data_IF_152467644199
#
_entry.id   IF_152467644199
#
_cell.length_a   1.000
_cell.length_b   1.000
_cell.length_c   1.000
_cell.angle_alpha   90.00
_cell.angle_beta   90.00
_cell.angle_gamma   90.00
#
_symmetry.space_group_name_H-M   'P 1'
#
loop_
_entity.id
_entity.type
_entity.pdbx_description
1 polymer ?
#
# COMPACT_ATOMS: atom_id res chain seq x y z
N UNK A 1 -7.37 -36.35 -43.90
CA UNK A 1 -7.49 -35.31 -42.83
C UNK A 1 -6.35 -35.55 -41.50
N UNK A 2 -5.28 -35.26 -41.57
CA UNK A 2 -4.65 -35.02 -40.81
C UNK A 2 -3.27 -34.19 -40.06
N UNK A 3 -4.40 -32.75 -40.73
CA UNK A 3 -3.49 -31.52 -40.27
C UNK A 3 -3.58 -30.73 -39.27
N UNK A 4 -4.88 -31.36 -38.69
CA UNK A 4 -5.17 -30.27 -36.97
C UNK A 4 -4.92 -31.06 -36.02
N UNK A 5 -4.33 -32.41 -35.51
CA UNK A 5 -3.82 -32.78 -34.27
C UNK A 5 -2.58 -32.71 -33.69
N UNK A 6 -1.97 -31.88 -34.30
CA UNK A 6 -0.57 -31.50 -33.84
C UNK A 6 -0.82 -30.02 -33.92
N UNK A 7 -1.29 -29.35 -34.33
CA UNK A 7 -1.99 -27.81 -33.57
C UNK A 7 -2.88 -27.67 -32.44
N UNK A 8 -3.76 -28.50 -32.32
CA UNK A 8 -4.34 -28.30 -31.44
C UNK A 8 -3.07 -29.02 -29.97
N UNK A 9 -2.67 -29.70 -30.31
CA UNK A 9 -1.30 -30.20 -29.05
C UNK A 9 -0.71 -28.98 -28.97
N UNK A 10 -0.37 -28.09 -29.70
CA UNK A 10 0.53 -26.97 -29.71
C UNK A 10 -0.27 -25.84 -28.76
N UNK A 11 -1.49 -25.62 -29.15
CA UNK A 11 -2.54 -25.01 -28.50
C UNK A 11 -2.57 -25.37 -27.30
N UNK A 12 -2.86 -26.47 -27.00
CA UNK A 12 -3.10 -26.97 -25.31
C UNK A 12 -1.67 -26.76 -25.01
N UNK A 13 -0.93 -26.92 -25.27
CA UNK A 13 0.50 -26.58 -24.82
C UNK A 13 0.99 -24.95 -24.34
N UNK A 14 0.73 -24.47 -25.39
CA UNK A 14 0.65 -22.86 -25.12
C UNK A 14 -0.19 -22.43 -24.03
N UNK A 15 -1.28 -23.20 -23.75
CA UNK A 15 -2.52 -22.83 -23.34
C UNK A 15 -2.00 -22.87 -21.48
N UNK A 16 -1.48 -23.95 -21.52
CA UNK A 16 -0.78 -24.41 -20.44
C UNK A 16 0.76 -23.56 -19.88
N UNK A 17 1.66 -23.49 -20.88
CA UNK A 17 2.54 -22.41 -20.49
C UNK A 17 2.00 -20.84 -19.77
N UNK A 18 1.33 -20.58 -20.37
CA UNK A 18 0.85 -19.15 -20.64
C UNK A 18 -0.04 -19.18 -19.26
N UNK A 19 -0.84 -20.20 -18.36
CA UNK A 19 -1.23 -20.39 -17.50
C UNK A 19 -0.13 -20.82 -16.30
N UNK A 20 1.39 -21.48 -16.20
CA UNK A 20 2.17 -21.83 -15.57
C UNK A 20 2.89 -19.98 -15.89
N UNK A 21 2.56 -19.32 -16.69
CA UNK A 21 3.68 -18.01 -16.09
C UNK A 21 3.11 -16.63 -15.43
N UNK A 22 1.66 -16.91 -16.14
CA UNK A 22 0.41 -15.80 -15.15
C UNK A 22 0.67 -16.55 -13.37
N UNK A 23 0.75 -17.88 -13.37
CA UNK A 23 0.62 -18.43 -11.96
C UNK A 23 2.19 -17.80 -11.50
N UNK A 24 3.24 -17.72 -11.64
CA UNK A 24 4.73 -17.74 -11.36
C UNK A 24 5.18 -15.81 -11.39
N UNK A 25 4.16 -15.13 -12.39
CA UNK A 25 4.00 -13.76 -11.94
C UNK A 25 3.50 -13.23 -10.83
N UNK A 26 1.91 -13.86 -10.46
CA UNK A 26 1.32 -14.14 -9.63
C UNK A 26 2.35 -14.09 -8.49
N UNK A 27 2.79 -14.83 -7.87
CA UNK A 27 3.70 -15.39 -7.03
C UNK A 27 4.46 -14.84 -6.90
N UNK A 28 5.72 -14.07 -7.73
CA UNK A 28 6.71 -12.80 -7.97
C UNK A 28 5.92 -11.49 -6.95
N UNK A 29 4.80 -11.03 -7.97
CA UNK A 29 4.12 -9.86 -7.82
C UNK A 29 3.95 -10.27 -5.98
N UNK A 30 3.08 -11.22 -5.71
CA UNK A 30 2.60 -11.62 -4.30
C UNK A 30 4.12 -11.40 -3.01
N UNK A 31 4.97 -11.89 -3.35
CA UNK A 31 6.26 -11.83 -2.80
C UNK A 31 6.72 -10.25 -2.45
N UNK A 32 6.62 -9.81 -3.70
CA UNK A 32 7.23 -8.48 -4.22
C UNK A 32 6.83 -7.25 -3.11
N UNK A 33 5.35 -7.93 -2.80
CA UNK A 33 4.45 -6.75 -2.06
C UNK A 33 4.65 -6.81 -0.57
N UNK A 34 5.05 -8.53 -0.11
CA UNK A 34 5.03 -8.40 1.23
C UNK A 34 7.16 -7.83 1.43
N UNK A 35 7.67 -7.98 0.47
CA UNK A 35 9.01 -7.35 0.66
C UNK A 35 8.83 -6.41 0.86
N UNK A 36 8.44 -5.36 -0.26
CA UNK A 36 8.26 -3.90 0.12
C UNK A 36 7.55 -3.18 1.13
N UNK A 37 6.40 -4.07 2.20
CA UNK A 37 5.50 -4.22 2.80
C UNK A 37 6.77 -4.03 3.99
N UNK A 38 7.52 -4.97 4.23
CA UNK A 38 8.51 -5.39 5.22
C UNK A 38 9.66 -4.38 5.34
N UNK A 39 10.15 -3.55 4.27
CA UNK A 39 11.17 -2.70 4.22
C UNK A 39 10.27 -1.56 4.22
N UNK A 40 9.15 -1.42 4.10
CA UNK A 40 8.48 0.22 4.85
C UNK A 40 8.53 0.11 6.07
N UNK A 41 7.92 -0.82 6.88
CA UNK A 41 7.80 -1.20 8.17
C UNK A 41 8.90 -1.02 8.90
N UNK A 42 10.42 -1.82 8.47
CA UNK A 42 11.66 -1.49 8.90
C UNK A 42 12.31 -0.06 8.98
N UNK A 43 12.08 0.40 7.68
CA UNK A 43 12.71 1.88 7.94
C UNK A 43 12.02 2.56 8.79
N UNK A 44 10.63 2.19 8.48
CA UNK A 44 9.84 3.17 9.52
C UNK A 44 10.28 2.67 10.92
N UNK A 45 10.24 1.65 11.72
CA UNK A 45 10.59 1.37 13.07
C UNK A 45 11.68 2.03 13.60
N UNK A 46 12.88 2.01 12.50
CA UNK A 46 14.12 2.09 12.63
C UNK A 46 13.99 3.85 12.92
N UNK A 47 13.92 4.75 12.15
CA UNK A 47 13.32 5.90 12.00
C UNK A 47 12.75 6.76 13.34
N UNK A 48 11.66 6.02 13.64
CA UNK A 48 11.14 6.18 14.94
C UNK A 48 11.88 5.94 16.02
N UNK A 49 12.50 4.87 16.31
CA UNK A 49 13.23 4.29 17.34
C UNK A 49 14.55 5.77 17.48
N UNK A 50 15.21 6.02 16.30
CA UNK A 50 16.10 7.07 15.90
C UNK A 50 15.93 8.45 16.64
N UNK A 51 14.67 8.74 16.48
CA UNK A 51 13.68 10.24 16.85
C UNK A 51 13.30 10.45 18.28
N UNK A 52 13.07 8.95 18.83
CA UNK A 52 12.43 8.67 20.04
C UNK A 52 14.10 8.65 21.04
N UNK A 53 14.85 8.13 20.99
CA UNK A 53 16.66 8.39 21.46
C UNK A 53 17.22 9.60 21.12
N UNK A 54 17.11 10.56 19.92
CA UNK A 54 17.63 11.81 19.75
C UNK A 54 16.48 12.87 20.44
N UNK A 55 15.22 12.55 20.86
CA UNK A 55 14.43 13.52 21.33
C UNK A 55 13.67 14.40 20.94
N UNK A 56 13.93 14.00 19.61
CA UNK A 56 13.11 14.57 17.69
C UNK A 56 11.99 14.21 18.09
N UNK A 57 11.11 13.75 18.38
CA UNK A 57 9.91 13.38 17.64
C UNK A 57 9.08 14.26 17.19
N UNK A 58 8.83 15.65 18.02
CA UNK A 58 8.14 16.68 17.70
C UNK A 58 8.43 17.23 15.98
N UNK A 59 9.63 16.81 15.48
CA UNK A 59 9.91 17.08 14.23
C UNK A 59 9.88 16.25 13.53
N UNK A 60 9.56 14.96 13.71
CA UNK A 60 9.50 14.14 12.53
C UNK A 60 7.63 14.30 12.53
N UNK A 61 7.02 14.59 14.04
CA UNK A 61 5.85 15.03 13.50
C UNK A 61 5.32 15.79 12.57
N UNK A 62 5.94 16.80 12.58
CA UNK A 62 5.94 18.07 11.89
C UNK A 62 6.23 17.90 10.06
N UNK A 63 7.45 16.83 10.56
CA UNK A 63 7.55 16.52 8.91
C UNK A 63 6.55 15.28 8.26
N UNK A 64 5.44 14.89 9.33
CA UNK A 64 4.65 13.25 8.63
C UNK A 64 3.25 14.38 8.25
N UNK A 65 2.82 15.74 9.22
CA UNK A 65 1.80 16.36 9.44
C UNK A 65 1.57 16.65 7.46
N UNK A 66 2.72 17.42 7.03
CA UNK A 66 2.99 17.39 5.55
C UNK A 66 2.99 16.55 4.60
N UNK A 67 2.72 15.28 4.70
CA UNK A 67 3.10 14.09 3.90
C UNK A 67 1.26 13.35 4.12
N UNK A 68 0.92 13.58 5.34
CA UNK A 68 -0.24 12.45 5.90
C UNK A 68 -1.31 13.49 5.31
N UNK A 69 -2.36 12.77 4.90
CA UNK A 69 -3.77 13.40 3.96
C UNK A 69 -4.94 12.83 4.40
N UNK A 70 -4.82 11.73 4.76
CA UNK A 70 -5.89 10.42 5.24
C UNK A 70 -5.89 11.13 6.47
N UNK A 71 -7.11 11.36 7.48
CA UNK A 71 -7.71 11.53 8.43
C UNK A 71 -7.29 10.60 9.47
N UNK A 72 -7.61 9.47 9.01
CA UNK A 72 -7.36 7.92 9.86
C UNK A 72 -5.84 7.92 10.49
N UNK A 73 -5.26 7.97 9.06
CA UNK A 73 -3.46 7.75 9.00
C UNK A 73 -2.59 9.25 10.05
N UNK A 74 -4.06 10.53 10.29
CA UNK A 74 -3.04 11.13 10.82
C UNK A 74 -3.39 11.18 12.04
N UNK A 75 -4.73 10.88 12.69
CA UNK A 75 -5.32 10.33 14.17
C UNK A 75 -4.06 9.25 14.62
N UNK A 76 -3.61 8.29 13.75
CA UNK A 76 -2.31 7.62 14.49
C UNK A 76 -1.28 8.34 15.28
N UNK A 77 -0.88 9.47 14.78
CA UNK A 77 -0.13 10.71 15.03
C UNK A 77 -0.49 11.61 16.15
N UNK A 78 -1.70 11.38 16.17
CA UNK A 78 -1.81 12.95 16.80
C UNK A 78 -2.19 14.21 16.64
N UNK A 79 -2.10 14.02 15.14
CA UNK A 79 -2.06 15.41 14.58
C UNK A 79 -3.60 15.94 14.52
N UNK A 80 -4.06 16.69 13.73
CA UNK A 80 -5.20 17.07 13.17
C UNK A 80 -5.66 16.97 12.26
N UNK A 81 -7.27 17.18 11.57
CA UNK A 81 -7.67 16.71 10.58
C UNK A 81 -7.16 17.61 9.54
N UNK A 82 -7.06 17.59 8.58
CA UNK A 82 -6.40 19.06 7.53
C UNK A 82 -8.04 19.54 7.04
N UNK A 83 -7.43 20.79 6.97
CA UNK A 83 -8.92 21.97 6.71
C UNK A 83 -9.98 21.61 5.50
N UNK A 84 -9.99 20.89 4.52
CA UNK A 84 -10.43 20.74 3.89
C UNK A 84 -11.55 19.26 4.15
N UNK A 85 -11.23 18.82 4.95
CA UNK A 85 -11.68 17.77 5.52
C UNK A 85 -12.99 18.06 7.30
N UNK A 86 -12.41 18.81 7.69
CA UNK A 86 -12.20 20.31 8.97
C UNK A 86 -14.31 21.09 8.27
N UNK A 87 -14.08 21.08 7.36
CA UNK A 87 -15.36 22.05 6.66
C UNK A 87 -16.39 20.77 6.47
N UNK A 88 -16.23 19.70 6.41
CA UNK A 88 -17.10 18.57 6.64
C UNK A 88 -17.55 18.21 7.88
N UNK A 89 -16.68 17.61 8.36
CA UNK A 89 -17.07 17.49 9.82
C UNK A 89 -18.24 18.81 10.41
N UNK A 90 -17.57 19.74 10.40
CA UNK A 90 -18.27 21.44 10.42
C UNK A 90 -19.28 20.98 10.06
N UNK A 91 -19.57 20.45 9.10
CA UNK A 91 -21.50 20.57 8.42
C UNK A 91 -22.18 19.95 8.38
N UNK A 92 -21.48 18.30 8.40
CA UNK A 92 -22.53 17.10 9.76
C UNK A 92 -22.70 17.40 11.08
N UNK A 93 -21.71 18.03 11.92
CA UNK A 93 -22.22 18.81 13.49
C UNK A 93 -23.41 19.73 13.12
N UNK A 94 -23.39 20.83 12.19
CA UNK A 94 -24.25 21.30 12.48
C UNK A 94 -26.25 20.99 12.18
N UNK A 95 -26.19 19.68 11.18
CA UNK A 95 -27.62 18.86 11.15
C UNK A 95 -28.36 17.97 12.52
N UNK A 96 -27.70 18.03 13.25
CA UNK A 96 -28.13 17.43 14.67
C UNK A 96 -28.54 17.98 15.79
N UNK A 97 -28.72 19.20 15.34
CA UNK A 97 -29.14 20.64 16.11
C UNK A 97 -30.14 21.22 15.79
#
# INVERSE_FOLDING_TARGET
MGKNLALETLVKKKEQLEARIQNIKAKEAAQYRKDETRRKILVGSYILDKHDKAGTLDTLFIELDKFLFKPYDRELFGLEPQKSEQAIIDSEKCADL
#
